data_IF_960257992446
#
_entry.id   IF_960257992446
#
_cell.length_a   1.000
_cell.length_b   1.000
_cell.length_c   1.000
_cell.angle_alpha   90.00
_cell.angle_beta   90.00
_cell.angle_gamma   90.00
#
_symmetry.space_group_name_H-M   'P 1'
#
loop_
_entity.id
_entity.type
_entity.pdbx_description
1 polymer ?
#
# COMPACT_ATOMS: atom_id res chain seq x y z
N UNK A 1 15.24 -4.82 -38.40
CA UNK A 1 14.01 -5.01 -37.49
C UNK A 1 13.82 -4.19 -36.51
N UNK A 2 12.47 -3.49 -36.68
CA UNK A 2 12.28 -2.73 -34.94
C UNK A 2 12.24 -3.64 -34.17
N UNK A 3 12.77 -3.19 -33.43
CA UNK A 3 12.85 -3.54 -31.97
C UNK A 3 11.48 -3.20 -31.25
N UNK A 4 10.73 -4.11 -30.60
CA UNK A 4 9.57 -3.71 -30.10
C UNK A 4 9.33 -3.99 -28.73
N UNK A 5 9.44 -2.79 -27.85
CA UNK A 5 10.04 -3.05 -26.31
C UNK A 5 8.81 -3.64 -25.70
N UNK A 6 8.93 -4.22 -24.57
CA UNK A 6 8.42 -5.25 -23.77
C UNK A 6 6.93 -4.08 -23.14
N UNK A 7 7.21 -3.14 -22.41
CA UNK A 7 7.15 -1.68 -22.36
C UNK A 7 7.80 -0.32 -22.66
N UNK A 8 6.52 0.75 -23.14
CA UNK A 8 7.42 1.79 -23.23
C UNK A 8 6.63 2.68 -22.53
N UNK A 9 7.38 3.15 -21.43
CA UNK A 9 7.19 4.39 -20.66
C UNK A 9 6.75 5.62 -21.18
N UNK A 10 7.75 5.58 -22.44
CA UNK A 10 7.84 7.02 -23.00
C UNK A 10 6.49 7.19 -23.76
N UNK A 11 5.97 5.90 -24.65
CA UNK A 11 4.81 6.05 -25.32
C UNK A 11 3.34 6.16 -24.16
N UNK A 12 3.42 5.59 -23.44
CA UNK A 12 2.93 5.61 -22.12
C UNK A 12 2.47 7.67 -21.40
N UNK A 13 3.78 7.62 -21.19
CA UNK A 13 3.44 8.91 -20.85
C UNK A 13 3.48 10.00 -22.03
N UNK A 14 3.28 10.13 -23.08
CA UNK A 14 2.82 10.55 -23.71
C UNK A 14 1.70 11.07 -24.41
N UNK A 15 0.70 9.37 -24.04
CA UNK A 15 -0.95 9.18 -23.66
C UNK A 15 -1.59 11.18 -23.16
N UNK A 16 -0.78 11.06 -22.06
CA UNK A 16 -0.62 12.49 -21.25
C UNK A 16 0.08 13.55 -21.01
N UNK A 17 0.85 13.51 -21.68
CA UNK A 17 2.18 13.83 -22.27
C UNK A 17 1.55 15.84 -21.56
N UNK A 18 0.45 16.66 -22.47
CA UNK A 18 -0.01 17.91 -22.05
C UNK A 18 -0.11 17.71 -20.33
N UNK A 19 -0.85 17.48 -20.09
CA UNK A 19 -1.65 17.35 -18.74
C UNK A 19 -0.58 17.18 -17.38
N UNK A 20 0.63 16.11 -17.96
CA UNK A 20 1.53 15.83 -17.07
C UNK A 20 2.81 16.98 -17.09
N UNK A 21 2.62 17.69 -18.34
CA UNK A 21 4.08 18.54 -18.34
C UNK A 21 3.12 20.16 -17.82
N UNK A 22 1.74 20.07 -18.13
CA UNK A 22 1.21 21.50 -17.06
C UNK A 22 1.46 21.30 -15.45
N UNK A 23 0.82 19.89 -15.11
CA UNK A 23 1.31 19.56 -13.64
C UNK A 23 2.70 19.81 -13.13
N UNK A 24 3.42 19.39 -13.67
CA UNK A 24 4.90 19.50 -13.43
C UNK A 24 5.46 20.92 -13.31
N UNK A 25 4.95 21.87 -14.56
CA UNK A 25 5.45 23.45 -14.75
C UNK A 25 4.62 24.10 -13.39
N UNK A 26 3.49 23.84 -13.12
CA UNK A 26 2.77 24.12 -11.62
C UNK A 26 3.84 24.21 -10.74
N UNK A 27 4.53 22.73 -10.37
CA UNK A 27 5.03 22.82 -9.33
C UNK A 27 6.50 23.55 -9.34
N UNK A 28 7.25 23.40 -10.71
CA UNK A 28 8.31 24.22 -10.64
C UNK A 28 7.97 25.75 -10.39
N UNK A 29 7.00 26.25 -11.04
CA UNK A 29 6.83 27.76 -11.01
C UNK A 29 6.52 27.88 -9.69
N UNK A 30 5.66 26.99 -8.62
CA UNK A 30 5.33 27.16 -7.37
C UNK A 30 6.67 27.31 -6.73
N UNK A 31 7.67 26.71 -7.01
CA UNK A 31 9.34 26.34 -6.00
C UNK A 31 8.27 25.78 -4.46
N UNK A 32 7.68 24.67 -4.42
CA UNK A 32 6.75 23.90 -3.76
C UNK A 32 6.89 22.45 -3.58
N UNK A 33 8.01 22.02 -3.34
CA UNK A 33 8.08 20.29 -3.91
C UNK A 33 7.59 19.17 -3.14
N UNK A 34 7.39 19.54 -1.99
CA UNK A 34 7.13 18.21 -0.58
C UNK A 34 5.52 18.72 -0.17
N UNK A 35 4.78 17.81 0.10
CA UNK A 35 3.56 18.14 0.83
C UNK A 35 2.71 19.44 0.32
N UNK A 36 2.79 19.56 -0.80
CA UNK A 36 1.98 21.03 -1.14
C UNK A 36 0.65 20.30 -1.49
N UNK A 37 -0.05 20.99 -2.37
CA UNK A 37 -1.09 21.20 -2.99
C UNK A 37 -1.70 19.65 -4.28
N UNK A 38 -0.31 19.30 -5.07
CA UNK A 38 -0.61 18.43 -6.05
C UNK A 38 -0.93 16.91 -4.97
N UNK A 39 0.37 17.46 -4.05
CA UNK A 39 -0.03 15.89 -3.00
C UNK A 39 -1.64 15.79 -2.48
N UNK A 40 -1.92 17.16 -2.03
CA UNK A 40 -3.35 17.12 -1.43
C UNK A 40 -4.10 16.75 -2.34
N UNK A 41 -4.51 17.46 -3.37
CA UNK A 41 -5.38 16.67 -4.73
C UNK A 41 -5.10 15.11 -4.66
N UNK A 42 -4.11 14.64 -5.08
CA UNK A 42 -3.89 13.44 -5.62
C UNK A 42 -4.53 12.34 -4.00
N UNK A 43 -3.85 13.09 -3.28
CA UNK A 43 -4.59 12.65 -1.74
C UNK A 43 -6.19 12.25 -1.92
N UNK A 44 -6.63 13.03 -2.19
CA UNK A 44 -8.28 13.51 -2.21
C UNK A 44 -8.72 12.48 -3.34
N UNK A 45 -8.17 12.82 -4.72
CA UNK A 45 -8.89 11.85 -5.65
C UNK A 45 -8.33 10.62 -5.68
N UNK A 46 -6.87 9.73 -4.85
CA UNK A 46 -7.26 9.24 -4.86
C UNK A 46 -8.33 8.20 -3.88
N UNK A 47 -8.32 8.78 -2.64
CA UNK A 47 -9.69 8.42 -1.64
C UNK A 47 -10.45 7.94 -2.11
N UNK A 48 -11.11 9.25 -3.40
CA UNK A 48 -12.53 9.09 -4.12
C UNK A 48 -12.12 7.75 -5.04
N UNK A 49 -11.39 7.98 -5.52
CA UNK A 49 -11.04 6.69 -6.56
C UNK A 49 -11.12 5.28 -5.96
N UNK A 50 -10.48 5.04 -4.93
CA UNK A 50 -10.62 3.21 -3.84
C UNK A 50 -12.21 3.86 -3.29
N UNK A 51 -12.98 4.75 -2.68
CA UNK A 51 -13.82 5.11 -1.72
C UNK A 51 -13.65 4.61 -0.37
N UNK A 52 -12.55 5.13 -0.21
CA UNK A 52 -11.77 5.36 1.78
C UNK A 52 -12.00 6.57 2.03
N UNK A 53 -11.37 6.86 3.46
CA UNK A 53 -11.58 8.20 4.01
C UNK A 53 -10.08 8.53 3.29
N UNK A 54 -8.94 7.79 3.89
CA UNK A 54 -7.94 8.26 3.87
C UNK A 54 -7.10 8.04 2.77
N UNK A 55 -6.48 9.08 2.36
CA UNK A 55 -4.92 8.24 1.84
C UNK A 55 -3.63 8.86 1.89
N UNK A 56 -2.31 8.40 2.18
CA UNK A 56 -1.12 9.62 2.83
C UNK A 56 -0.34 8.93 1.80
N UNK A 57 0.49 9.64 0.66
CA UNK A 57 1.50 9.74 0.12
C UNK A 57 2.29 9.49 0.67
N UNK A 58 3.64 8.93 0.45
CA UNK A 58 4.51 8.13 0.98
C UNK A 58 5.70 7.96 -0.19
N UNK A 59 6.73 7.80 -0.03
CA UNK A 59 8.18 7.94 -0.76
C UNK A 59 7.70 6.28 -2.10
N UNK A 60 7.47 5.07 -1.49
CA UNK A 60 6.74 3.91 -2.89
C UNK A 60 5.87 3.06 -1.74
N UNK A 61 5.64 1.70 -2.55
CA UNK A 61 5.45 0.72 -2.43
C UNK A 61 5.51 -0.02 -0.98
N UNK A 62 6.60 -0.10 -1.41
CA UNK A 62 7.69 -0.86 0.37
C UNK A 62 7.45 -0.01 1.46
N UNK A 63 7.84 1.20 1.69
CA UNK A 63 7.55 2.26 2.64
C UNK A 63 5.66 2.01 2.98
N UNK A 64 4.97 2.18 2.02
CA UNK A 64 3.67 2.18 2.30
C UNK A 64 3.03 1.05 3.38
N UNK A 65 3.69 -0.63 3.03
CA UNK A 65 3.10 -1.83 3.55
C UNK A 65 4.01 -1.29 4.83
N UNK A 66 5.55 -0.94 5.37
CA UNK A 66 6.14 -0.59 5.70
C UNK A 66 5.19 0.19 7.48
N UNK A 67 4.88 1.24 6.65
CA UNK A 67 4.18 2.16 7.43
C UNK A 67 3.01 1.58 8.22
N UNK A 68 2.05 0.81 7.16
CA UNK A 68 1.19 -0.06 7.78
C UNK A 68 1.26 -0.81 9.05
N UNK A 69 2.13 -1.66 9.01
CA UNK A 69 2.76 -2.57 9.87
C UNK A 69 3.19 -1.40 11.05
N UNK A 70 4.15 -1.04 11.22
CA UNK A 70 4.68 0.25 12.07
C UNK A 70 3.58 1.33 12.91
N UNK A 71 2.99 1.47 12.12
CA UNK A 71 1.75 2.17 12.73
C UNK A 71 0.67 1.63 13.35
N UNK A 72 0.72 -0.10 13.39
CA UNK A 72 -0.21 -1.21 14.20
C UNK A 72 0.98 -1.57 15.45
N UNK A 73 2.20 -1.47 15.26
CA UNK A 73 3.06 -1.39 16.28
C UNK A 73 2.88 0.09 17.20
N UNK A 74 2.71 0.71 16.62
CA UNK A 74 3.07 2.03 17.64
C UNK A 74 1.95 2.69 18.38
N UNK A 75 0.57 1.85 17.59
CA UNK A 75 -0.70 1.58 18.02
C UNK A 75 -1.40 0.57 19.20
N UNK A 76 -0.54 -0.58 19.46
CA UNK A 76 -0.27 -1.32 20.25
C UNK A 76 -1.29 -2.13 19.84
N UNK A 77 -1.36 -2.48 19.06
CA UNK A 77 -2.38 -3.86 17.66
C UNK A 77 -1.34 -5.04 17.58
N UNK A 78 0.12 -4.50 17.80
CA UNK A 78 0.92 -5.60 17.19
C UNK A 78 2.39 -5.41 17.83
N UNK A 79 2.90 -6.01 18.14
CA UNK A 79 4.06 -5.69 18.76
C UNK A 79 5.43 -6.69 17.73
N UNK A 80 6.74 -6.69 18.36
CA UNK A 80 7.68 -7.14 17.91
C UNK A 80 8.05 -8.56 18.32
N UNK A 81 7.78 -9.61 17.08
CA UNK A 81 7.92 -11.49 17.34
C UNK A 81 6.11 -11.77 16.57
N UNK A 82 4.87 -10.91 16.54
CA UNK A 82 3.86 -11.26 16.33
C UNK A 82 4.23 -11.77 14.85
N UNK A 83 3.42 -12.60 14.12
CA UNK A 83 3.08 -13.23 12.96
C UNK A 83 1.95 -12.20 11.71
N UNK A 84 2.50 -12.61 10.89
CA UNK A 84 1.69 -12.33 9.87
C UNK A 84 1.99 -13.08 8.68
N UNK A 85 0.38 -13.17 8.50
CA UNK A 85 0.21 -14.43 7.40
C UNK A 85 0.35 -13.73 5.73
N UNK A 86 0.95 -14.13 5.05
CA UNK A 86 1.54 -13.67 3.76
C UNK A 86 1.77 -14.84 2.51
N UNK A 87 1.27 -14.81 0.88
CA UNK A 87 1.30 -15.59 0.28
C UNK A 87 2.24 -15.72 0.04
N UNK A 88 2.98 -17.07 0.00
CA UNK A 88 4.75 -17.45 -0.52
C UNK A 88 5.07 -17.10 -1.79
N UNK A 89 4.44 -16.61 -2.56
CA UNK A 89 5.32 -16.15 -4.10
C UNK A 89 4.54 -14.91 -4.50
N UNK A 90 4.92 -13.81 -3.44
CA UNK A 90 4.63 -12.21 -3.40
C UNK A 90 6.09 -12.22 -3.78
N UNK A 91 5.85 -10.76 -3.87
CA UNK A 91 7.07 -10.10 -4.32
C UNK A 91 7.68 -9.93 -3.33
N UNK A 92 8.97 -9.98 -2.87
CA UNK A 92 9.99 -9.93 -1.76
C UNK A 92 9.48 -8.48 -0.69
N UNK A 93 9.27 -7.22 -1.25
CA UNK A 93 8.42 -6.03 -0.98
C UNK A 93 7.77 -6.58 0.69
N UNK A 94 6.48 -7.03 0.20
CA UNK A 94 5.84 -7.80 1.10
C UNK A 94 6.40 -7.96 2.14
N UNK A 95 7.18 -9.24 2.18
CA UNK A 95 7.90 -10.05 3.28
C UNK A 95 9.11 -9.06 3.87
N UNK A 96 9.68 -8.25 3.00
CA UNK A 96 11.12 -6.98 3.51
C UNK A 96 9.56 -5.85 4.56
N UNK A 97 8.65 -5.53 4.37
CA UNK A 97 7.90 -4.71 5.34
C UNK A 97 7.32 -5.40 6.51
N UNK A 98 7.03 -6.70 6.59
CA UNK A 98 6.91 -7.21 7.67
C UNK A 98 8.12 -7.35 8.05
N UNK A 99 9.03 -8.00 7.83
CA UNK A 99 10.28 -8.42 8.59
C UNK A 99 11.16 -6.95 8.83
N UNK A 100 11.50 -5.99 8.35
CA UNK A 100 11.76 -4.50 8.61
C UNK A 100 10.57 -4.02 10.26
N UNK A 101 9.83 -4.37 10.20
CA UNK A 101 9.41 -4.39 11.83
C UNK A 101 9.67 -4.97 12.61
N UNK A 102 10.22 -5.90 12.37
CA UNK A 102 10.64 -7.44 13.37
C UNK A 102 9.38 -7.95 13.75
N UNK A 103 8.29 -8.41 12.82
CA UNK A 103 7.17 -9.20 12.87
C UNK A 103 7.58 -10.11 11.78
N UNK A 104 7.31 -11.65 12.05
CA UNK A 104 7.22 -12.94 11.46
C UNK A 104 6.46 -13.31 10.41
N UNK A 105 6.83 -12.89 9.02
CA UNK A 105 6.13 -13.75 8.24
C UNK A 105 6.18 -14.93 8.19
N UNK A 106 4.75 -15.56 7.89
CA UNK A 106 4.01 -17.16 7.79
C UNK A 106 3.65 -17.01 6.53
N UNK A 107 4.53 -17.68 5.75
CA UNK A 107 4.32 -18.13 4.55
C UNK A 107 3.11 -19.08 4.19
N UNK A 108 1.67 -18.96 3.13
CA UNK A 108 1.17 -19.84 2.78
C UNK A 108 1.45 -20.34 1.12
N UNK A 109 1.68 -21.24 0.86
CA UNK A 109 1.27 -21.26 -0.19
C UNK A 109 0.28 -20.62 -1.03
N UNK A 110 0.62 -19.94 -2.71
CA UNK A 110 -1.17 -19.94 -3.16
C UNK A 110 -1.41 -21.03 -3.88
N UNK A 111 -2.81 -21.01 -4.39
CA UNK A 111 -3.49 -21.90 -5.38
C UNK A 111 -3.28 -21.40 -6.73
N UNK A 112 -2.57 -22.88 -7.20
CA UNK A 112 -1.81 -23.12 -8.14
C UNK A 112 -2.70 -22.95 -9.50
N UNK A 113 -3.98 -22.80 -9.42
CA UNK A 113 -4.91 -21.93 -10.98
C UNK A 113 -5.36 -20.77 -10.64
N UNK A 114 -4.75 -19.61 -9.41
CA UNK A 114 -5.29 -18.22 -9.29
C UNK A 114 -4.07 -17.53 -8.86
N UNK A 115 -2.81 -18.12 -8.30
CA UNK A 115 -1.98 -17.65 -7.98
C UNK A 115 -2.42 -16.46 -6.50
N UNK A 116 -3.61 -16.68 -6.13
CA UNK A 116 -3.60 -16.05 -4.99
C UNK A 116 -3.22 -16.62 -3.71
N UNK A 117 -3.12 -16.12 -2.55
CA UNK A 117 -3.10 -16.86 -1.33
C UNK A 117 -4.36 -17.81 -1.26
N UNK A 118 -3.91 -19.41 -0.53
CA UNK A 118 -4.66 -20.27 -0.44
C UNK A 118 -5.40 -20.38 0.74
N UNK A 119 -6.69 -19.50 0.52
CA UNK A 119 -7.23 -19.29 2.17
C UNK A 119 -8.14 -21.01 2.41
N UNK A 120 -7.41 -21.88 2.13
CA UNK A 120 -7.96 -23.35 2.48
C UNK A 120 -6.81 -23.49 3.91
N UNK A 121 -5.51 -22.97 3.24
CA UNK A 121 -4.57 -23.65 4.23
C UNK A 121 -4.46 -22.19 5.67
N UNK A 122 -4.79 -21.27 5.33
CA UNK A 122 -4.74 -20.04 6.44
C UNK A 122 -5.12 -20.50 7.62
N UNK A 123 -6.14 -20.88 8.18
CA UNK A 123 -7.06 -21.48 9.51
C UNK A 123 -5.61 -22.19 10.49
N UNK A 124 -5.08 -22.97 9.32
CA UNK A 124 -3.98 -24.00 10.72
C UNK A 124 -3.10 -23.49 10.49
N UNK A 125 -2.84 -22.66 10.02
CA UNK A 125 -1.61 -21.21 10.29
C UNK A 125 -1.68 -20.58 11.14
N UNK A 126 -2.59 -20.07 11.80
CA UNK A 126 -2.91 -19.32 12.70
C UNK A 126 -2.81 -19.95 14.14
N UNK A 127 -1.91 -18.78 14.59
CA UNK A 127 -1.55 -18.89 16.13
C UNK A 127 -1.80 -17.79 17.14
N UNK A 128 -1.64 -18.30 18.80
CA UNK A 128 -1.75 -16.94 19.30
C UNK A 128 -0.93 -15.44 18.77
N UNK A 129 -0.08 -15.68 18.59
CA UNK A 129 0.95 -14.48 17.95
C UNK A 129 0.46 -14.28 16.35
N UNK A 130 -0.25 -14.91 15.82
CA UNK A 130 -0.95 -13.93 14.66
C UNK A 130 -1.47 -12.98 14.65
N UNK A 131 -1.14 -12.01 13.91
CA UNK A 131 -2.15 -10.36 14.49
C UNK A 131 -2.43 -10.05 12.76
N UNK A 132 -2.47 -10.55 11.72
CA UNK A 132 -2.58 -9.96 10.55
C UNK A 132 -2.49 -11.05 9.36
N UNK A 133 -3.32 -10.61 8.36
CA UNK A 133 -3.09 -11.61 7.24
C UNK A 133 -3.22 -10.19 5.92
N UNK A 134 -2.01 -10.78 5.06
CA UNK A 134 -1.49 -9.86 4.08
C UNK A 134 -1.80 -10.74 3.23
N UNK A 135 -2.67 -9.85 2.24
CA UNK A 135 -3.45 -10.51 0.76
C UNK A 135 -2.46 -9.30 -0.30
N UNK A 136 -2.38 -10.35 -1.18
CA UNK A 136 -1.46 -9.53 -2.41
C UNK A 136 -2.39 -10.08 -3.43
N UNK A 137 -2.68 -8.40 -3.73
CA UNK A 137 -3.68 -8.80 -5.52
C UNK A 137 -2.99 -8.84 -6.69
N UNK A 138 -2.06 -10.17 -6.79
CA UNK A 138 -1.53 -10.30 -7.80
C UNK A 138 -1.66 -10.29 -9.47
N UNK A 139 -0.66 -9.66 -10.26
CA UNK A 139 -1.54 -9.52 -11.42
C UNK A 139 -2.73 -8.75 -11.53
N UNK A 140 -3.13 -7.86 -10.79
CA UNK A 140 -4.73 -7.14 -10.70
C UNK A 140 -5.46 -8.16 -10.58
N UNK A 141 -5.29 -8.86 -9.71
CA UNK A 141 -6.64 -10.21 -10.06
C UNK A 141 -6.91 -9.73 -8.21
N UNK A 142 -8.20 -9.83 -8.04
CA UNK A 142 -8.46 -9.63 -6.14
C UNK A 142 -8.04 -11.13 -5.54
N UNK A 143 -7.16 -10.81 -4.39
CA UNK A 143 -6.81 -12.03 -3.41
C UNK A 143 -8.39 -12.21 -2.46
N UNK A 144 -8.68 -11.23 -2.28
CA UNK A 144 -9.84 -11.51 -1.15
C UNK A 144 -11.04 -12.67 -1.46
N UNK A 145 -11.37 -13.33 -0.26
CA UNK A 145 -12.41 -14.37 -0.31
C UNK A 145 -13.24 -13.63 0.80
N UNK A 146 -14.36 -13.99 1.38
CA UNK A 146 -15.53 -14.33 2.18
C UNK A 146 -15.11 -14.89 3.53
N UNK A 147 -13.77 -16.16 3.03
CA UNK A 147 -13.39 -16.89 4.14
C UNK A 147 -12.33 -16.00 4.85
N UNK A 148 -11.56 -15.27 3.98
CA UNK A 148 -10.26 -14.93 4.61
C UNK A 148 -11.15 -13.06 5.71
N UNK A 149 -12.14 -12.82 5.29
CA UNK A 149 -13.00 -12.00 5.98
C UNK A 149 -13.45 -12.58 7.15
N UNK A 150 -14.13 -13.85 6.88
CA UNK A 150 -14.67 -14.71 8.44
C UNK A 150 -13.37 -14.82 8.93
N UNK A 151 -12.28 -15.22 8.84
CA UNK A 151 -11.05 -15.82 9.39
C UNK A 151 -10.41 -14.31 10.60
N UNK A 152 -10.81 -13.29 9.46
CA UNK A 152 -9.87 -11.89 10.48
C UNK A 152 -11.19 -11.96 11.38
N UNK A 153 -12.53 -12.09 11.28
CA UNK A 153 -13.32 -11.70 12.40
C UNK A 153 -13.38 -12.57 13.33
N UNK A 154 -12.79 -13.69 12.85
CA UNK A 154 -13.21 -15.12 14.00
C UNK A 154 -12.15 -14.64 15.15
N UNK A 155 -11.48 -14.53 14.47
CA UNK A 155 -9.44 -14.36 15.54
C UNK A 155 -9.09 -12.80 15.67
N UNK A 156 -9.59 -11.96 15.04
CA UNK A 156 -9.61 -10.44 15.67
C UNK A 156 -8.23 -9.93 14.96
N UNK A 157 -7.72 -10.20 13.54
CA UNK A 157 -7.04 -10.33 12.58
C UNK A 157 -7.05 -8.84 11.63
N UNK A 158 -6.02 -8.12 11.64
CA UNK A 158 -6.54 -7.39 11.02
C UNK A 158 -5.71 -8.32 9.38
N UNK A 159 -6.80 -7.36 8.26
CA UNK A 159 -6.78 -7.52 6.96
C UNK A 159 -5.32 -6.37 6.16
N UNK A 160 -4.64 -6.86 5.68
CA UNK A 160 -3.49 -5.79 4.79
C UNK A 160 -3.78 -6.04 3.60
N UNK A 161 -3.68 -5.08 2.87
CA UNK A 161 -3.94 -5.52 1.25
C UNK A 161 -2.55 -4.89 0.44
N UNK A 162 -1.42 -5.78 -0.06
CA UNK A 162 -0.64 -5.42 -1.33
C UNK A 162 -1.20 -4.96 -2.64
N UNK A 163 -2.11 -3.80 -2.93
CA UNK A 163 -1.80 -3.46 -4.02
C UNK A 163 -1.66 -2.77 -5.46
N UNK A 164 -0.02 -3.09 -4.76
CA UNK A 164 0.70 -2.52 -5.75
C UNK A 164 0.33 -3.19 -7.62
N UNK A 165 -0.03 -3.82 -8.04
CA UNK A 165 -0.35 -4.31 -8.98
C UNK A 165 -2.49 -4.27 -9.33
N UNK A 166 -2.74 -3.37 -8.56
CA UNK A 166 -4.37 -3.82 -8.56
C UNK A 166 -4.75 -2.92 -8.67
N UNK A 167 -4.44 -1.54 -9.02
CA UNK A 167 -5.14 -0.17 -9.03
C UNK A 167 -6.55 -0.26 -10.11
N UNK A 168 -7.36 -0.09 -9.58
CA UNK A 168 -8.93 -0.07 -10.27
C UNK A 168 -9.53 -1.85 -9.83
N UNK A 169 -8.79 -2.29 -9.83
CA UNK A 169 -9.44 -3.81 -9.76
C UNK A 169 -10.79 -3.79 -8.65
N UNK A 170 -11.80 -4.67 -8.44
CA UNK A 170 -12.55 -4.76 -7.65
C UNK A 170 -13.00 -6.03 -7.16
N UNK A 171 -13.56 -6.11 -6.08
CA UNK A 171 -14.01 -6.60 -5.59
C UNK A 171 -15.62 -7.31 -6.18
N UNK A 172 -16.50 -8.91 -6.21
CA UNK A 172 -17.27 -8.85 -6.48
C UNK A 172 -18.64 -7.68 -6.09
N UNK A 173 -18.68 -7.81 -4.99
CA UNK A 173 -19.25 -6.75 -4.03
C UNK A 173 -19.29 -5.22 -4.68
N UNK A 174 -18.40 -4.79 -5.57
CA UNK A 174 -18.30 -3.76 -6.03
C UNK A 174 -16.99 -2.95 -4.92
N UNK A 175 -16.35 -2.98 -4.28
CA UNK A 175 -15.33 -2.19 -3.48
C UNK A 175 -14.05 -2.77 -4.59
N UNK A 176 -13.61 -1.50 -4.13
CA UNK A 176 -11.93 -1.33 -5.03
C UNK A 176 -11.18 -1.76 -4.34
N UNK A 177 -10.06 -2.58 -4.67
CA UNK A 177 -8.94 -2.91 -3.71
C UNK A 177 -8.22 -1.85 -3.45
N UNK A 178 -7.78 -2.07 -2.24
CA UNK A 178 -7.28 -0.95 -1.22
C UNK A 178 -8.15 -0.58 -0.23
N UNK A 179 -9.56 -0.75 -0.55
CA UNK A 179 -10.93 -0.55 0.14
C UNK A 179 -11.62 -1.45 0.52
N UNK A 180 -10.85 -3.14 0.88
CA UNK A 180 -11.43 -3.73 1.31
C UNK A 180 -10.85 -4.62 2.90
N UNK A 181 -9.66 -4.09 3.22
CA UNK A 181 -9.63 -4.78 4.48
C UNK A 181 -9.31 -3.30 4.98
N UNK A 182 -8.18 -3.20 6.32
CA UNK A 182 -8.02 -2.63 7.52
C UNK A 182 -7.53 -1.26 6.65
N UNK A 183 -6.43 -1.23 6.01
CA UNK A 183 -5.27 -0.55 5.55
C UNK A 183 -4.46 -1.37 4.02
N UNK A 184 -4.32 -0.49 3.03
CA UNK A 184 -3.68 -1.06 1.67
C UNK A 184 -2.38 -0.69 1.65
N UNK A 185 -1.63 -0.84 1.08
CA UNK A 185 -0.42 -0.19 0.30
C UNK A 185 -0.30 -0.30 -1.20
N UNK A 186 -0.22 1.13 -1.60
CA UNK A 186 0.33 1.28 -3.23
C UNK A 186 1.57 1.64 -3.84
N UNK A 187 1.67 0.86 -5.25
CA UNK A 187 3.20 1.42 -5.25
C UNK A 187 2.66 1.71 -6.99
N UNK A 188 3.30 3.04 -7.02
CA UNK A 188 3.41 4.04 -8.17
C UNK A 188 4.72 4.01 -9.24
N UNK A 189 5.63 3.04 -8.71
CA UNK A 189 6.68 2.75 -9.71
C UNK A 189 6.29 2.48 -11.03
N UNK A 190 7.17 3.40 -11.86
CA UNK A 190 6.84 3.87 -13.47
C UNK A 190 6.10 2.27 -14.03
N UNK A 191 6.73 1.74 -14.09
CA UNK A 191 5.95 0.05 -14.61
C UNK A 191 5.05 -0.48 -13.68
N UNK A 192 4.01 0.17 -13.21
CA UNK A 192 2.83 -0.28 -12.42
C UNK A 192 1.79 0.58 -13.06
N UNK A 193 0.57 -0.51 -13.58
CA UNK A 193 -0.41 0.21 -14.31
C UNK A 193 -0.78 1.64 -13.77
N UNK A 194 -0.76 2.05 -12.55
CA UNK A 194 -0.50 3.42 -12.70
C UNK A 194 0.59 3.80 -12.11
N UNK A 195 1.54 4.40 -12.96
CA UNK A 195 2.98 4.81 -12.43
C UNK A 195 2.94 6.23 -12.27
N UNK A 196 3.84 6.74 -11.68
CA UNK A 196 4.30 8.18 -11.38
C UNK A 196 5.72 8.21 -12.78
N UNK A 197 6.37 9.85 -12.85
CA UNK A 197 7.44 9.49 -13.34
C UNK A 197 8.71 9.47 -12.59
N UNK A 198 8.38 8.84 -10.98
CA UNK A 198 9.47 7.99 -10.34
C UNK A 198 8.96 6.85 -9.51
N UNK A 199 9.71 7.30 -8.04
CA UNK A 199 9.16 6.28 -6.84
C UNK A 199 8.34 7.06 -6.89
N UNK A 200 6.97 6.20 -6.10
CA UNK A 200 5.77 6.78 -5.65
C UNK A 200 4.85 5.87 -4.68
N UNK A 201 4.20 5.80 -3.58
CA UNK A 201 3.23 4.88 -3.14
C UNK A 201 2.56 5.49 -2.55
N UNK A 202 1.31 5.33 -1.84
CA UNK A 202 0.65 5.50 -0.76
C UNK A 202 -0.30 4.57 0.41
N UNK A 203 -0.61 4.70 1.50
CA UNK A 203 -1.86 4.15 1.94
C UNK A 203 -2.69 4.52 1.90
N UNK A 204 -4.08 3.42 1.91
CA UNK A 204 -5.28 3.78 1.92
C UNK A 204 -5.82 3.28 3.09
N UNK A 205 -7.08 3.99 3.98
CA UNK A 205 -7.29 3.49 5.09
C UNK A 205 -8.51 4.17 5.72
N UNK A 206 -9.68 3.72 5.96
CA UNK A 206 -10.91 3.69 6.62
C UNK A 206 -10.31 4.22 8.72
N UNK A 207 -9.47 3.66 9.19
CA UNK A 207 -9.11 3.97 10.40
C UNK A 207 -8.10 5.55 10.39
N UNK A 208 -8.90 6.42 10.77
CA UNK A 208 -8.30 7.82 11.09
C UNK A 208 -7.19 7.75 11.88
N UNK A 209 -6.89 7.07 12.97
CA UNK A 209 -5.78 7.34 14.22
C UNK A 209 -4.52 6.53 12.98
N UNK A 210 -4.97 4.84 12.38
CA UNK A 210 -3.91 4.77 11.41
C UNK A 210 -3.47 5.50 10.51
N UNK A 211 -4.18 6.38 9.90
CA UNK A 211 -3.46 7.27 8.82
C UNK A 211 -2.75 8.85 9.46
N UNK A 212 -3.29 9.00 10.83
CA UNK A 212 -2.48 10.23 11.34
C UNK A 212 -0.76 9.51 11.67
N UNK A 213 -1.32 8.14 12.37
CA UNK A 213 0.17 7.30 12.41
C UNK A 213 1.26 7.18 11.27
N UNK A 214 0.74 6.76 10.55
CA UNK A 214 1.51 6.74 8.67
C UNK A 214 2.06 8.13 8.73
N UNK A 215 0.79 9.29 8.49
CA UNK A 215 1.61 10.31 7.92
C UNK A 215 2.50 10.71 8.58
N UNK A 216 2.72 10.65 10.39
CA UNK A 216 3.50 11.05 11.16
C UNK A 216 4.72 10.50 11.13
N UNK A 217 4.69 9.29 11.12
CA UNK A 217 5.92 8.39 10.28
C UNK A 217 6.61 8.43 9.57
N UNK A 218 5.94 8.63 8.51
CA UNK A 218 6.41 8.88 7.24
C UNK A 218 6.95 10.10 6.82
N UNK A 219 7.33 11.54 8.12
CA UNK A 219 7.45 12.41 7.70
C UNK A 219 8.43 12.62 9.84
N UNK A 220 9.49 11.89 9.58
CA UNK A 220 10.20 11.62 10.71
C UNK A 220 9.34 11.24 12.20
N UNK A 221 8.37 10.93 12.03
CA UNK A 221 7.09 10.91 12.94
C UNK A 221 7.00 11.87 13.70
N UNK A 222 7.10 13.28 12.69
CA UNK A 222 6.44 14.42 13.29
C UNK A 222 5.34 14.68 13.40
N UNK A 223 3.95 14.96 14.16
CA UNK A 223 2.62 15.25 14.39
C UNK A 223 2.24 16.85 13.83
N UNK A 224 3.36 17.85 14.28
CA UNK A 224 3.82 19.25 13.75
C UNK A 224 4.93 19.71 14.02
N UNK A 225 5.78 20.60 13.88
CA UNK A 225 6.78 21.28 13.79
C UNK A 225 7.30 21.51 14.77
N UNK A 226 8.61 20.16 14.65
CA UNK A 226 9.34 20.33 16.16
C UNK A 226 8.78 18.95 17.19
N UNK A 227 7.39 18.54 17.01
CA UNK A 227 7.05 17.56 17.74
C UNK A 227 7.01 16.18 16.92
N UNK A 228 8.21 15.47 18.03
CA UNK A 228 8.05 14.17 17.15
C UNK A 228 7.33 12.87 18.38
N UNK A 229 6.52 12.55 17.86
CA UNK A 229 5.99 11.33 18.67
C UNK A 229 6.65 9.71 18.17
N UNK A 230 6.65 9.86 17.40
CA UNK A 230 7.35 8.26 16.92
C UNK A 230 9.13 8.56 16.18
N UNK A 231 9.61 7.20 16.32
CA UNK A 231 10.52 6.87 15.31
C UNK A 231 10.52 6.79 14.23
N UNK A 232 9.98 7.68 13.64
CA UNK A 232 9.29 7.33 11.94
C UNK A 232 11.45 8.18 10.78
N UNK A 233 10.78 8.36 9.95
CA UNK A 233 11.61 8.65 8.66
C UNK A 233 11.56 9.34 7.67
N UNK A 234 12.15 9.90 6.59
CA UNK A 234 11.67 10.79 5.26
C UNK A 234 11.32 9.63 4.37
N UNK A 235 9.56 9.72 4.13
CA UNK A 235 9.29 8.80 3.54
C UNK A 235 8.20 9.47 2.74
N UNK A 236 7.83 10.85 2.16
CA UNK A 236 7.27 11.74 1.72
C UNK A 236 6.98 10.83 0.13
N UNK A 237 5.86 11.74 -0.28
CA UNK A 237 5.74 11.19 -1.88
C UNK A 237 6.08 13.13 -2.27
N UNK A 238 6.79 13.14 -3.35
CA UNK A 238 7.37 14.55 -3.98
C UNK A 238 5.64 15.25 -4.49
N UNK A 239 5.94 16.18 -4.87
CA UNK A 239 4.85 16.92 -5.63
C UNK A 239 5.01 16.67 -7.60
N UNK A 240 5.88 16.07 -7.54
CA UNK A 240 6.29 15.67 -9.31
C UNK A 240 6.08 14.41 -9.50
#
# INVERSE_FOLDING_TARGET
MNNIPFLSLKDVTALHGAEINEAVARVINNGWYLQGKENELFEKHYSEFIGCKHTIGCANGLDALIWIFRAYIEMGVMQLGDEVIVPANTYIATTLAITENGLVPVNIEPKPNTLEINDDLIEAAITPRTKAIAIVHLYGRNAYTDKIGALCKKYNLKLVEDCAQSHGCKHTDGRVTGNIGDAAGHSFYPGKNLGALGDGGAVTTNDSELAAAVRALANYGSQKKYVFKYAGRNSRLDEI
#
